data_IF_261289472540
#
_entry.id   IF_261289472540
#
_cell.length_a   1.000
_cell.length_b   1.000
_cell.length_c   1.000
_cell.angle_alpha   90.00
_cell.angle_beta   90.00
_cell.angle_gamma   90.00
#
_symmetry.space_group_name_H-M   'P 1'
#
loop_
_entity.id
_entity.type
_entity.pdbx_description
1 polymer ?
#
# COMPACT_ATOMS: atom_id res chain seq x y z
N UNK A 1 18.20 53.76 -9.13
CA UNK A 1 17.88 54.91 -8.62
C UNK A 1 16.21 55.68 -8.87
N UNK A 2 16.15 55.48 -7.80
CA UNK A 2 14.38 56.29 -6.99
C UNK A 2 13.74 55.45 -7.85
N UNK A 3 12.90 55.38 -7.15
CA UNK A 3 11.39 55.61 -6.40
C UNK A 3 10.06 55.97 -6.77
N UNK A 4 8.76 55.53 -6.26
CA UNK A 4 7.71 55.92 -6.29
C UNK A 4 6.99 56.55 -7.06
N UNK A 5 5.44 56.09 -7.21
CA UNK A 5 4.64 56.56 -6.65
C UNK A 5 3.27 55.35 -6.39
N UNK A 6 2.92 56.16 -4.70
CA UNK A 6 1.74 54.81 -4.04
C UNK A 6 1.01 56.01 -3.49
N UNK A 7 -0.65 55.52 -4.07
CA UNK A 7 -1.14 55.64 -2.90
C UNK A 7 -2.67 56.23 -3.76
N UNK A 8 -4.19 56.54 -3.73
CA UNK A 8 -4.80 55.90 -2.72
C UNK A 8 -6.51 55.12 -3.01
N UNK A 9 -6.50 54.25 -2.40
CA UNK A 9 -7.97 54.44 -1.88
C UNK A 9 -7.79 52.91 -0.48
N UNK A 10 -7.97 53.48 0.22
CA UNK A 10 -8.51 52.43 1.72
C UNK A 10 -9.92 52.30 2.15
N UNK A 11 -10.47 51.58 2.83
CA UNK A 11 -10.93 51.15 3.77
C UNK A 11 -12.76 50.81 2.96
N UNK A 12 -12.36 48.78 3.35
CA UNK A 12 -13.52 48.50 4.32
C UNK A 12 -12.86 47.64 4.57
N UNK A 13 -12.14 46.96 6.00
CA UNK A 13 -12.53 45.89 6.72
C UNK A 13 -13.93 45.44 7.55
N UNK A 14 -14.42 44.68 7.31
CA UNK A 14 -15.31 44.12 8.23
C UNK A 14 -14.89 42.67 8.33
N UNK A 15 -15.09 42.27 9.56
CA UNK A 15 -14.44 40.81 10.27
C UNK A 15 -15.42 39.65 9.77
N UNK A 16 -14.43 38.72 9.25
CA UNK A 16 -15.09 37.54 9.49
C UNK A 16 -14.44 36.44 9.53
N UNK A 17 -13.67 36.59 10.67
CA UNK A 17 -12.89 35.42 11.46
C UNK A 17 -13.90 34.34 11.80
N UNK A 18 -14.39 33.77 10.35
CA UNK A 18 -15.03 32.28 10.73
C UNK A 18 -13.66 31.86 10.57
N UNK A 19 -13.31 30.68 11.43
CA UNK A 19 -12.87 29.72 11.87
C UNK A 19 -12.39 29.51 10.62
N UNK A 20 -11.41 28.98 9.69
CA UNK A 20 -11.12 27.88 8.54
C UNK A 20 -11.15 26.92 9.48
N UNK A 21 -11.82 26.37 9.89
CA UNK A 21 -12.20 24.69 10.51
C UNK A 21 -12.32 24.06 9.18
N UNK A 22 -11.60 23.70 8.79
CA UNK A 22 -11.64 22.69 7.16
C UNK A 22 -12.45 21.60 7.87
N UNK A 23 -14.17 22.02 7.38
CA UNK A 23 -14.69 20.92 7.60
C UNK A 23 -14.71 19.24 6.44
N UNK A 24 -14.23 18.79 7.40
CA UNK A 24 -14.02 17.60 6.71
C UNK A 24 -15.48 16.87 5.97
N UNK A 25 -15.25 17.37 4.98
CA UNK A 25 -16.80 17.03 4.12
C UNK A 25 -16.48 15.50 4.33
N UNK A 26 -18.00 14.89 5.64
CA UNK A 26 -18.19 13.63 6.05
C UNK A 26 -18.30 12.83 4.79
N UNK A 27 -18.26 12.09 4.29
CA UNK A 27 -17.95 11.34 3.46
C UNK A 27 -19.62 10.75 3.05
N UNK A 28 -20.01 11.62 1.75
CA UNK A 28 -21.14 11.08 1.12
C UNK A 28 -21.91 9.45 1.43
N UNK A 29 -21.32 8.63 1.30
CA UNK A 29 -21.16 7.44 1.39
C UNK A 29 -20.42 6.40 2.41
N UNK A 30 -21.08 5.66 3.12
CA UNK A 30 -20.47 5.10 4.27
C UNK A 30 -20.58 3.96 4.77
N UNK A 31 -19.95 2.88 4.61
CA UNK A 31 -20.11 1.48 4.72
C UNK A 31 -20.62 0.97 6.10
N UNK A 32 -21.76 0.36 5.96
CA UNK A 32 -22.14 -0.36 7.37
C UNK A 32 -22.40 -1.73 7.61
N UNK A 33 -21.65 -2.56 8.42
CA UNK A 33 -21.53 -3.77 7.84
C UNK A 33 -20.53 -4.29 7.48
N UNK A 34 -19.27 -3.74 6.87
CA UNK A 34 -18.49 -4.31 6.23
C UNK A 34 -17.44 -3.24 6.08
N UNK A 35 -16.09 -3.00 6.09
CA UNK A 35 -15.25 -2.37 6.11
C UNK A 35 -13.94 -2.39 5.19
N UNK A 36 -12.91 -1.58 4.87
CA UNK A 36 -12.19 -1.40 4.12
C UNK A 36 -10.89 -2.29 4.64
N UNK A 37 -10.36 -2.24 5.56
CA UNK A 37 -9.28 -2.59 6.58
C UNK A 37 -9.48 -4.10 7.39
N UNK A 38 -10.95 -4.85 7.29
CA UNK A 38 -10.87 -6.36 7.86
C UNK A 38 -11.29 -7.77 6.57
N UNK A 39 -11.72 -8.46 7.13
CA UNK A 39 -12.03 -9.57 6.17
C UNK A 39 -13.35 -9.83 6.45
N UNK A 40 -14.10 -9.25 5.82
CA UNK A 40 -15.80 -9.22 5.75
C UNK A 40 -15.95 -11.11 5.16
N UNK A 41 -17.36 -11.35 5.63
CA UNK A 41 -17.98 -12.27 5.44
C UNK A 41 -18.62 -12.34 3.73
N UNK A 42 -18.65 -13.11 2.96
CA UNK A 42 -18.81 -13.94 1.80
C UNK A 42 -20.63 -13.67 1.78
N UNK A 43 -21.37 -13.34 0.99
CA UNK A 43 -22.97 -13.28 1.51
C UNK A 43 -23.45 -13.07 2.13
N UNK A 44 -22.72 -12.01 3.11
CA UNK A 44 -23.77 -11.04 4.51
C UNK A 44 -23.97 -9.71 3.84
N UNK A 45 -25.32 -9.18 3.71
CA UNK A 45 -25.58 -8.26 3.71
C UNK A 45 -25.06 -6.82 4.49
N UNK A 46 -25.32 -5.94 3.72
CA UNK A 46 -24.65 -4.86 4.40
C UNK A 46 -25.22 -4.13 3.64
N UNK A 47 -24.98 -2.17 4.34
CA UNK A 47 -25.18 -1.06 3.64
C UNK A 47 -24.52 0.01 3.23
N UNK A 48 -25.01 0.86 2.71
CA UNK A 48 -24.18 2.53 2.21
C UNK A 48 -24.87 3.29 2.81
N UNK A 49 -24.71 3.61 3.45
CA UNK A 49 -25.28 5.31 4.06
C UNK A 49 -25.25 6.35 3.30
N UNK A 50 -25.77 7.26 3.38
CA UNK A 50 -25.39 8.55 2.86
C UNK A 50 -26.15 9.64 3.78
N UNK A 51 -25.38 10.35 4.11
CA UNK A 51 -25.70 11.78 4.51
C UNK A 51 -26.10 12.76 4.06
N UNK A 52 -26.64 12.67 2.51
CA UNK A 52 -27.41 13.42 1.30
C UNK A 52 -28.90 12.50 1.27
N UNK A 53 -29.46 13.36 0.93
CA UNK A 53 -31.23 12.51 0.22
C UNK A 53 -30.96 11.86 -1.21
N UNK A 54 -30.73 10.64 -1.32
CA UNK A 54 -30.44 10.51 -2.75
C UNK A 54 -31.82 10.21 -3.91
N UNK A 55 -31.52 10.00 -5.27
CA UNK A 55 -32.57 10.08 -5.55
C UNK A 55 -32.61 8.44 -6.52
N UNK A 56 -33.09 7.28 -5.71
CA UNK A 56 -33.05 5.96 -6.13
C UNK A 56 -32.73 5.67 -7.64
N UNK A 57 -33.79 6.66 -8.14
CA UNK A 57 -33.62 6.19 -9.91
C UNK A 57 -32.54 6.23 -10.70
N UNK A 58 -31.59 7.39 -10.00
CA UNK A 58 -29.76 7.81 -10.84
C UNK A 58 -29.09 6.59 -10.16
N UNK A 59 -29.23 6.38 -9.05
CA UNK A 59 -28.04 5.20 -8.56
C UNK A 59 -27.62 4.27 -9.54
N UNK A 60 -26.42 3.86 -10.18
CA UNK A 60 -25.62 2.92 -10.39
C UNK A 60 -24.46 2.64 -9.56
N UNK A 61 -24.93 1.03 -8.98
CA UNK A 61 -23.46 -0.20 -8.31
C UNK A 61 -23.15 -0.83 -9.55
N UNK A 62 -21.77 -1.01 -9.63
CA UNK A 62 -21.50 -1.79 -9.91
C UNK A 62 -20.32 -2.51 -9.06
N UNK A 63 -19.80 -3.75 -9.18
CA UNK A 63 -18.52 -4.72 -9.06
C UNK A 63 -17.27 -4.69 -10.00
N UNK A 64 -16.49 -4.89 -9.55
CA UNK A 64 -15.14 -5.19 -10.58
C UNK A 64 -14.26 -6.28 -9.76
N UNK A 65 -13.65 -7.14 -9.85
CA UNK A 65 -12.53 -7.85 -9.17
C UNK A 65 -11.44 -6.74 -9.23
N UNK A 66 -10.71 -6.37 -7.78
CA UNK A 66 -10.02 -5.79 -7.90
C UNK A 66 -8.98 -5.95 -8.60
N UNK A 67 -8.04 -7.35 -8.66
CA UNK A 67 -7.21 -7.26 -9.80
C UNK A 67 -6.79 -7.28 -10.97
N UNK A 68 -8.49 -6.96 -11.77
CA UNK A 68 -8.72 -6.93 -13.15
C UNK A 68 -8.02 -5.18 -13.84
N UNK A 69 -7.25 -4.75 -12.97
CA UNK A 69 -6.93 -3.63 -13.14
C UNK A 69 -7.80 -2.38 -13.87
N UNK A 70 -9.69 -2.30 -13.39
CA UNK A 70 -10.55 -1.14 -13.87
C UNK A 70 -11.43 -1.70 -14.99
N UNK A 71 -10.92 -2.76 -15.61
CA UNK A 71 -11.40 -3.03 -17.03
C UNK A 71 -12.98 -3.77 -16.85
N UNK A 72 -13.88 -2.90 -16.54
CA UNK A 72 -14.91 -3.63 -16.57
C UNK A 72 -15.74 -4.15 -14.88
N UNK A 73 -16.38 -2.55 -14.71
CA UNK A 73 -17.77 -3.25 -13.65
C UNK A 73 -18.30 -3.89 -14.45
N UNK A 74 -19.66 -4.61 -13.56
CA UNK A 74 -20.66 -5.44 -13.90
C UNK A 74 -21.16 -4.53 -13.08
N UNK A 75 -22.35 -4.58 -13.09
CA UNK A 75 -23.98 -3.64 -12.73
C UNK A 75 -24.17 -4.50 -11.68
N UNK A 76 -24.54 -4.26 -10.35
CA UNK A 76 -25.09 -4.98 -8.99
C UNK A 76 -26.47 -4.90 -9.25
N UNK A 77 -27.38 -5.29 -10.10
CA UNK A 77 -28.76 -5.04 -9.82
C UNK A 77 -29.51 -5.80 -9.14
N UNK A 78 -29.14 -6.02 -7.76
CA UNK A 78 -29.57 -6.65 -6.74
C UNK A 78 -30.12 -5.75 -5.71
N UNK A 79 -29.29 -4.49 -5.74
CA UNK A 79 -28.85 -3.52 -4.25
C UNK A 79 -30.62 -3.23 -4.51
N UNK A 80 -30.88 -2.52 -3.08
CA UNK A 80 -32.09 -1.87 -2.97
C UNK A 80 -31.97 -0.48 -2.62
N UNK A 81 -32.46 0.35 -3.26
CA UNK A 81 -32.06 1.89 -2.86
C UNK A 81 -33.16 3.19 -2.51
N UNK A 82 -32.61 3.60 -1.41
CA UNK A 82 -33.39 4.13 -0.43
C UNK A 82 -33.21 6.09 -0.71
N UNK A 83 -33.57 6.63 0.09
CA UNK A 83 -33.14 7.96 -0.18
C UNK A 83 -31.44 8.23 0.85
N UNK A 84 -31.92 7.39 1.91
CA UNK A 84 -30.48 7.20 3.16
C UNK A 84 -29.76 6.00 2.98
N UNK A 85 -30.21 4.97 2.15
CA UNK A 85 -29.25 3.80 2.52
C UNK A 85 -29.55 3.10 0.85
N UNK A 86 -28.40 2.37 0.28
CA UNK A 86 -28.49 1.58 -0.55
C UNK A 86 -28.25 0.31 0.62
N UNK A 87 -29.12 -0.94 0.33
CA UNK A 87 -28.72 -2.37 0.82
C UNK A 87 -28.44 -3.33 -0.52
N UNK A 88 -26.99 -3.97 0.23
CA UNK A 88 -26.60 -5.17 -0.89
C UNK A 88 -27.13 -6.29 -0.16
N UNK A 89 -27.35 -7.38 -1.01
CA UNK A 89 -27.48 -8.75 -0.51
C UNK A 89 -26.19 -9.52 0.04
N UNK A 90 -24.94 -8.79 0.06
CA UNK A 90 -23.75 -9.52 0.52
C UNK A 90 -23.52 -9.69 -1.22
N UNK A 91 -21.79 -9.90 -1.25
CA UNK A 91 -20.71 -10.04 -2.22
C UNK A 91 -20.24 -11.37 -2.28
N UNK A 92 -20.11 -12.10 -3.36
CA UNK A 92 -19.33 -13.16 -3.23
C UNK A 92 -18.04 -13.12 -2.69
N UNK A 93 -16.90 -14.15 -2.12
CA UNK A 93 -15.59 -14.49 -1.86
C UNK A 93 -14.61 -13.70 -3.11
N UNK A 94 -13.76 -13.03 -2.69
CA UNK A 94 -12.37 -12.33 -3.65
C UNK A 94 -12.50 -10.94 -3.24
N UNK A 95 -11.24 -10.41 -4.27
CA UNK A 95 -11.28 -9.07 -3.79
C UNK A 95 -11.85 -7.94 -4.86
N UNK A 96 -12.70 -7.46 -4.13
CA UNK A 96 -13.88 -6.26 -4.85
C UNK A 96 -13.66 -5.18 -4.85
N UNK A 97 -14.07 -4.20 -6.04
CA UNK A 97 -14.09 -2.73 -6.09
C UNK A 97 -15.50 -2.50 -6.03
N UNK A 98 -15.97 -2.14 -4.93
CA UNK A 98 -17.62 -1.56 -4.86
C UNK A 98 -17.53 -0.25 -5.64
N UNK A 99 -18.12 0.16 -6.44
CA UNK A 99 -18.58 1.22 -6.90
C UNK A 99 -19.70 2.09 -6.96
N UNK A 100 -19.79 3.15 -6.75
CA UNK A 100 -21.42 3.30 -6.50
C UNK A 100 -21.43 4.79 -6.96
N UNK A 101 -22.28 5.15 -7.86
CA UNK A 101 -22.82 6.67 -8.44
C UNK A 101 -24.07 6.53 -8.12
N UNK A 102 -24.46 8.25 -7.36
CA UNK A 102 -26.25 8.25 -7.77
C UNK A 102 -26.30 9.59 -7.66
N UNK A 103 -27.16 10.09 -8.11
CA UNK A 103 -27.42 11.92 -7.72
C UNK A 103 -28.43 12.11 -6.10
N UNK A 104 -28.09 13.49 -5.87
CA UNK A 104 -28.90 13.94 -5.02
C UNK A 104 -30.45 14.50 -6.11
N UNK A 105 -31.21 14.65 -4.38
CA UNK A 105 -32.28 15.07 -4.55
C UNK A 105 -32.61 16.38 -5.51
N UNK A 106 -31.25 17.01 -5.03
CA UNK A 106 -30.74 19.03 -5.34
C UNK A 106 -29.73 18.70 -6.83
N UNK A 107 -30.16 17.30 -7.38
CA UNK A 107 -29.26 17.21 -8.58
C UNK A 107 -27.61 17.21 -8.36
N UNK A 108 -27.19 16.48 -6.98
CA UNK A 108 -25.29 16.90 -7.09
C UNK A 108 -25.25 15.29 -7.34
N UNK A 109 -23.85 15.45 -7.92
CA UNK A 109 -23.30 13.67 -7.96
C UNK A 109 -22.72 13.17 -7.17
N UNK A 110 -23.20 12.11 -6.35
CA UNK A 110 -22.57 11.69 -5.33
C UNK A 110 -22.03 10.48 -5.75
N UNK A 111 -20.94 10.27 -5.65
CA UNK A 111 -19.85 8.96 -6.01
C UNK A 111 -18.59 7.95 -4.89
N UNK A 112 -18.55 6.96 -4.90
CA UNK A 112 -18.06 6.54 -3.72
C UNK A 112 -17.15 5.35 -4.53
N UNK A 113 -16.01 4.77 -4.05
CA UNK A 113 -15.22 3.55 -4.82
C UNK A 113 -15.09 3.18 -3.17
N UNK A 114 -15.10 1.82 -3.05
CA UNK A 114 -14.24 1.25 -1.73
C UNK A 114 -13.66 -0.50 -2.36
N UNK A 115 -12.59 -0.56 -1.79
CA UNK A 115 -11.93 -1.86 -1.81
C UNK A 115 -12.13 -2.76 -0.84
N UNK A 116 -12.66 -3.76 -0.83
CA UNK A 116 -13.52 -4.96 0.25
C UNK A 116 -12.90 -6.09 0.06
N UNK A 117 -12.13 -6.97 1.17
CA UNK A 117 -12.02 -8.08 0.80
C UNK A 117 -12.85 -9.27 1.75
N UNK A 118 -13.70 -9.78 0.47
CA UNK A 118 -14.91 -10.96 1.22
C UNK A 118 -13.53 -12.28 1.11
N UNK A 119 -14.11 -12.58 2.29
CA UNK A 119 -13.54 -13.89 2.15
C UNK A 119 -14.77 -14.88 2.96
N UNK A 120 -14.89 -16.24 2.92
CA UNK A 120 -15.48 -17.48 3.33
C UNK A 120 -14.77 -18.71 3.91
N UNK A 121 -13.16 -18.46 3.98
CA UNK A 121 -13.02 -19.45 4.70
C UNK A 121 -12.41 -19.37 5.73
N UNK A 122 -13.15 -20.12 7.23
CA UNK A 122 -12.49 -20.21 8.63
C UNK A 122 -11.72 -21.10 8.70
N UNK A 123 -10.03 -20.61 8.67
CA UNK A 123 -9.20 -21.72 8.87
C UNK A 123 -8.70 -21.76 10.61
N UNK A 124 -8.96 -22.96 10.95
CA UNK A 124 -8.28 -23.33 12.14
C UNK A 124 -6.83 -23.39 12.27
N UNK A 125 -6.27 -22.58 13.08
CA UNK A 125 -4.24 -22.33 13.36
C UNK A 125 -3.96 -23.12 15.08
N UNK A 126 -3.17 -24.16 14.95
CA UNK A 126 -3.25 -24.49 16.34
C UNK A 126 -1.53 -24.00 16.13
N UNK A 127 -1.26 -23.58 17.34
CA UNK A 127 0.02 -22.95 17.80
C UNK A 127 0.84 -24.46 18.28
N UNK A 128 1.94 -24.75 18.37
CA UNK A 128 2.89 -25.81 18.79
C UNK A 128 4.35 -25.23 19.08
N UNK A 129 5.01 -25.95 20.15
CA UNK A 129 6.80 -25.95 20.39
C UNK A 129 6.92 -27.03 19.96
N UNK A 130 8.27 -27.13 19.98
CA UNK A 130 9.07 -28.18 19.43
C UNK A 130 8.89 -29.28 19.74
N UNK A 131 8.28 -29.38 20.83
CA UNK A 131 8.16 -30.77 21.46
C UNK A 131 6.53 -30.97 21.00
N UNK A 132 5.62 -30.20 20.18
CA UNK A 132 4.17 -30.62 19.92
C UNK A 132 3.48 -30.31 21.21
N UNK A 133 3.61 -29.35 21.98
CA UNK A 133 2.43 -29.08 22.73
C UNK A 133 2.16 -27.45 22.71
N UNK A 134 1.10 -27.46 23.22
CA UNK A 134 0.23 -26.19 22.25
C UNK A 134 1.38 -25.14 22.91
N UNK A 135 0.82 -24.14 22.62
CA UNK A 135 1.43 -22.53 23.14
C UNK A 135 -0.18 -22.14 23.46
N UNK A 136 -0.25 -21.73 24.57
CA UNK A 136 -1.57 -20.46 25.04
C UNK A 136 -0.65 -19.80 24.52
N UNK A 137 -1.86 -18.50 24.40
CA UNK A 137 -1.69 -17.12 24.80
C UNK A 137 -0.75 -16.36 23.65
N UNK A 138 -0.72 -17.25 22.42
CA UNK A 138 0.08 -16.80 21.27
C UNK A 138 -0.94 -16.04 20.65
N UNK A 139 -0.54 -14.74 20.14
CA UNK A 139 -0.56 -13.49 19.13
C UNK A 139 -1.02 -14.11 18.02
N UNK A 140 -1.91 -14.98 17.11
CA UNK A 140 -1.89 -14.53 15.84
C UNK A 140 -2.46 -13.94 14.77
N UNK A 141 -1.66 -13.28 13.39
CA UNK A 141 -2.14 -11.89 13.01
C UNK A 141 -1.85 -12.72 11.77
N UNK A 142 -3.26 -12.66 11.02
CA UNK A 142 -3.83 -13.12 9.48
C UNK A 142 -3.46 -12.09 8.92
N UNK A 143 -2.47 -12.11 7.34
CA UNK A 143 -2.37 -10.76 7.10
C UNK A 143 -2.51 -10.47 5.56
N UNK A 144 -2.73 -9.40 4.96
CA UNK A 144 -3.31 -9.36 3.63
C UNK A 144 -3.32 -7.71 3.12
N UNK A 145 -2.27 -7.54 2.33
CA UNK A 145 -2.08 -5.59 2.25
C UNK A 145 -2.07 -5.41 3.98
N UNK A 146 -3.01 -4.19 4.15
CA UNK A 146 -3.34 -3.35 4.98
C UNK A 146 -4.27 -4.15 5.69
N UNK A 147 -5.18 -5.11 5.53
CA UNK A 147 -6.04 -5.90 6.12
C UNK A 147 -5.43 -7.07 7.14
N UNK A 148 -5.67 -6.59 8.20
CA UNK A 148 -4.90 -7.96 9.10
C UNK A 148 -6.57 -8.20 10.42
N UNK A 149 -6.51 -9.44 10.75
CA UNK A 149 -6.97 -9.37 12.12
C UNK A 149 -6.26 -10.27 12.73
N UNK A 150 -6.15 -10.31 13.99
CA UNK A 150 -5.59 -10.64 15.15
C UNK A 150 -5.94 -11.24 16.12
N UNK A 151 -5.76 -12.50 16.84
CA UNK A 151 -6.40 -13.50 17.52
C UNK A 151 -5.38 -13.80 18.33
N UNK A 152 -6.04 -14.53 19.90
CA UNK A 152 -5.23 -15.18 21.07
C UNK A 152 -5.82 -16.76 20.33
N UNK A 153 -4.32 -17.20 21.02
CA UNK A 153 -4.38 -19.25 21.05
C UNK A 153 -5.59 -19.23 22.79
N UNK A 154 -5.99 -20.15 22.25
CA UNK A 154 -6.75 -21.14 23.46
C UNK A 154 -6.05 -22.05 24.62
N UNK A 155 -6.60 -22.14 25.48
CA UNK A 155 -5.42 -23.47 26.26
C UNK A 155 -5.31 -24.27 25.38
N UNK A 156 -5.81 -25.12 24.38
CA UNK A 156 -5.54 -25.88 23.40
C UNK A 156 -4.35 -25.37 22.67
N UNK A 157 -3.78 -24.40 22.30
CA UNK A 157 -3.24 -23.66 21.20
C UNK A 157 -3.88 -23.23 20.15
N UNK A 158 -4.71 -23.41 20.21
CA UNK A 158 -5.93 -23.14 18.61
C UNK A 158 -6.62 -22.02 18.65
N UNK A 159 -6.88 -21.33 17.56
CA UNK A 159 -7.59 -20.08 17.51
C UNK A 159 -8.26 -20.08 15.77
N UNK A 160 -9.07 -20.07 15.58
CA UNK A 160 -9.71 -19.69 14.13
C UNK A 160 -9.74 -18.63 13.79
N UNK A 161 -8.90 -18.17 12.00
CA UNK A 161 -8.94 -16.90 11.77
C UNK A 161 -10.23 -17.27 10.65
N UNK A 162 -11.39 -16.66 10.78
CA UNK A 162 -12.50 -16.59 10.09
C UNK A 162 -12.45 -15.52 8.86
N UNK A 163 -13.47 -15.78 7.93
CA UNK A 163 -13.64 -14.95 6.69
C UNK A 163 -12.08 -14.80 6.23
N UNK A 164 -11.37 -15.73 5.95
CA UNK A 164 -10.51 -15.57 4.79
C UNK A 164 -10.55 -15.76 3.38
N UNK A 165 -10.01 -14.88 2.83
CA UNK A 165 -9.92 -15.11 1.04
C UNK A 165 -8.94 -16.36 0.98
N UNK A 166 -9.59 -16.77 -0.46
CA UNK A 166 -9.21 -17.96 -1.35
C UNK A 166 -7.71 -17.20 -1.81
N UNK A 167 -6.78 -17.28 -1.15
CA UNK A 167 -5.68 -16.34 -1.70
C UNK A 167 -4.17 -16.47 -0.84
N UNK A 168 -2.95 -16.52 -1.25
CA UNK A 168 -1.99 -16.52 0.22
C UNK A 168 -2.21 -15.42 0.71
N UNK A 169 -1.81 -15.57 2.34
CA UNK A 169 -2.05 -14.96 3.28
C UNK A 169 -0.55 -14.69 4.01
N UNK A 170 -0.41 -13.72 4.85
CA UNK A 170 1.13 -13.91 5.39
C UNK A 170 0.63 -14.01 6.89
N UNK A 171 0.85 -15.36 7.72
CA UNK A 171 0.42 -15.19 9.20
C UNK A 171 1.80 -15.16 10.30
N UNK A 172 1.57 -14.63 10.76
CA UNK A 172 2.82 -14.12 12.14
C UNK A 172 1.74 -14.60 13.24
N UNK A 173 3.08 -15.19 13.96
CA UNK A 173 2.70 -15.47 15.39
C UNK A 173 3.86 -14.90 16.18
N UNK A 174 3.17 -14.60 17.46
CA UNK A 174 3.66 -13.75 18.56
C UNK A 174 3.75 -14.57 20.13
N UNK A 175 4.91 -14.72 20.70
CA UNK A 175 5.01 -15.84 21.81
C UNK A 175 4.74 -14.68 22.88
N UNK A 176 3.62 -14.86 23.70
CA UNK A 176 3.71 -13.54 25.04
C UNK A 176 5.31 -13.95 25.89
N UNK A 177 5.31 -12.85 26.16
CA UNK A 177 7.10 -12.90 26.72
C UNK A 177 8.36 -12.93 25.95
N UNK A 178 7.92 -13.20 24.90
CA UNK A 178 9.19 -13.47 23.86
C UNK A 178 9.16 -12.07 22.80
N UNK A 179 10.61 -12.07 22.61
CA UNK A 179 10.92 -11.04 21.36
C UNK A 179 10.65 -11.75 19.94
N UNK A 180 10.52 -12.86 19.73
CA UNK A 180 10.96 -13.82 18.41
C UNK A 180 9.07 -13.97 18.24
N UNK A 181 9.07 -13.72 16.81
CA UNK A 181 7.73 -13.82 15.97
C UNK A 181 8.19 -14.61 14.98
N UNK A 182 7.59 -15.64 14.55
CA UNK A 182 7.59 -16.51 13.02
C UNK A 182 6.50 -16.10 11.86
N UNK A 183 7.55 -15.82 10.75
CA UNK A 183 5.95 -15.57 9.86
C UNK A 183 6.30 -16.43 8.73
N UNK A 184 4.88 -16.78 8.00
CA UNK A 184 4.95 -18.25 7.01
C UNK A 184 3.70 -17.94 6.09
N UNK A 185 4.27 -17.68 4.71
CA UNK A 185 2.94 -17.08 3.87
C UNK A 185 2.26 -18.68 3.62
N UNK A 186 0.75 -18.83 3.72
CA UNK A 186 -0.14 -20.04 4.12
C UNK A 186 -1.49 -19.53 2.63
N UNK A 187 -2.19 -20.47 1.84
CA UNK A 187 -3.26 -20.62 1.42
C UNK A 187 -4.14 -20.91 2.16
N UNK A 188 -5.00 -20.22 2.67
CA UNK A 188 -6.09 -20.69 3.55
C UNK A 188 -6.75 -21.41 3.21
N UNK A 189 -6.86 -22.60 4.17
CA UNK A 189 -7.80 -23.90 3.86
C UNK A 189 -9.08 -24.18 4.93
N UNK A 190 -10.31 -24.74 5.00
CA UNK A 190 -11.23 -24.99 6.20
C UNK A 190 -10.50 -26.39 6.60
N UNK A 191 -9.14 -26.48 7.61
CA UNK A 191 -8.81 -27.41 7.77
C UNK A 191 -7.65 -27.27 9.46
N UNK A 192 -7.00 -27.95 9.99
CA UNK A 192 -6.29 -27.84 10.86
C UNK A 192 -4.90 -27.41 10.06
N UNK A 193 -4.34 -25.92 10.35
CA UNK A 193 -3.11 -25.21 10.13
C UNK A 193 -2.23 -25.56 11.22
N UNK A 194 -1.39 -26.17 11.22
CA UNK A 194 -0.50 -26.35 12.36
C UNK A 194 1.03 -25.64 12.33
N UNK A 195 1.57 -24.40 13.54
CA UNK A 195 2.39 -23.52 12.85
C UNK A 195 3.54 -24.30 14.44
N UNK A 196 4.70 -24.84 13.51
CA UNK A 196 5.89 -25.66 14.75
C UNK A 196 6.55 -24.15 15.08
N UNK A 197 6.82 -23.78 16.36
CA UNK A 197 7.60 -22.43 16.53
C UNK A 197 9.14 -23.72 17.04
N UNK A 198 9.83 -22.77 15.88
CA UNK A 198 11.24 -24.13 16.40
C UNK A 198 11.97 -23.73 17.17
N UNK A 199 12.55 -24.27 18.44
CA UNK A 199 13.00 -24.04 19.39
C UNK A 199 14.73 -23.26 19.09
N UNK A 200 13.99 -21.64 19.08
CA UNK A 200 16.18 -21.00 18.92
C UNK A 200 16.82 -21.82 19.70
N UNK A 201 18.03 -22.53 19.23
CA UNK A 201 19.01 -22.76 20.21
C UNK A 201 19.43 -21.58 21.05
N UNK A 202 19.77 -21.51 21.88
CA UNK A 202 20.19 -20.38 23.04
C UNK A 202 21.48 -19.78 21.97
N UNK A 203 21.58 -18.69 21.95
CA UNK A 203 22.82 -17.81 21.24
C UNK A 203 24.08 -18.07 21.79
N UNK A 204 24.61 -19.04 22.78
CA UNK A 204 25.41 -19.19 23.07
C UNK A 204 26.91 -20.32 22.71
N UNK A 205 26.45 -20.30 21.64
CA UNK A 205 27.43 -21.32 20.92
C UNK A 205 27.76 -20.91 19.25
N UNK A 206 27.82 -19.22 19.25
CA UNK A 206 28.84 -19.27 18.34
C UNK A 206 30.21 -18.94 19.08
N UNK A 207 31.08 -19.90 18.86
CA UNK A 207 32.11 -20.40 18.91
C UNK A 207 32.93 -18.86 18.64
N UNK A 208 34.36 -18.73 19.38
CA UNK A 208 34.94 -17.72 19.06
C UNK A 208 35.95 -18.23 17.60
N UNK A 209 35.29 -17.52 16.44
CA UNK A 209 36.57 -18.09 15.50
C UNK A 209 37.77 -16.75 16.10
N UNK A 210 38.51 -17.38 16.02
CA UNK A 210 40.34 -16.97 15.91
C UNK A 210 40.66 -15.92 15.05
N UNK A 211 40.93 -14.96 15.59
CA UNK A 211 41.75 -13.45 15.38
C UNK A 211 42.90 -14.23 14.29
N UNK A 212 42.74 -14.28 13.05
CA UNK A 212 43.90 -14.62 12.03
C UNK A 212 43.39 -15.07 10.91
N UNK A 213 42.90 -14.23 9.95
CA UNK A 213 42.80 -14.24 8.57
C UNK A 213 42.37 -12.71 8.28
N UNK A 214 43.38 -11.59 7.85
CA UNK A 214 42.60 -10.37 7.46
C UNK A 214 42.55 -10.96 5.45
N UNK A 215 41.81 -11.80 5.58
CA UNK A 215 40.81 -11.53 4.24
C UNK A 215 40.19 -10.41 3.83
N UNK A 216 40.46 -9.75 2.65
CA UNK A 216 40.01 -8.25 1.66
C UNK A 216 38.55 -9.11 2.07
N UNK A 217 38.01 -7.30 2.17
CA UNK A 217 36.51 -7.54 2.43
C UNK A 217 35.89 -7.71 1.68
N UNK A 218 34.42 -8.49 1.41
CA UNK A 218 34.06 -8.49 0.38
C UNK A 218 33.52 -7.20 -0.76
N UNK A 219 33.07 -5.99 0.61
CA UNK A 219 33.02 -4.45 -0.34
C UNK A 219 34.03 -4.13 -0.94
N UNK A 220 35.41 -4.51 -0.83
CA UNK A 220 36.59 -3.57 -1.45
C UNK A 220 37.04 -4.29 -2.56
N UNK A 221 35.95 -5.66 -3.35
CA UNK A 221 35.89 -5.38 -4.92
C UNK A 221 35.44 -4.40 -5.83
N UNK A 222 35.62 -4.27 -6.96
CA UNK A 222 35.53 -3.37 -7.38
C UNK A 222 33.97 -2.92 -8.16
N UNK A 223 33.57 -4.58 -8.35
CA UNK A 223 32.05 -4.62 -8.70
C UNK A 223 31.20 -4.51 -7.44
N UNK A 224 31.83 -4.33 -5.86
CA UNK A 224 30.77 -4.16 -4.93
C UNK A 224 31.27 -2.14 -4.55
N UNK A 225 31.92 -1.42 -5.32
CA UNK A 225 32.06 -0.33 -4.99
C UNK A 225 31.44 0.39 -6.06
N UNK A 226 31.25 0.16 -7.35
CA UNK A 226 30.25 0.17 -8.65
C UNK A 226 29.09 -0.71 -9.27
N UNK A 227 28.32 -1.16 -8.47
CA UNK A 227 27.20 -2.00 -8.48
C UNK A 227 25.79 -1.69 -10.53
N UNK A 228 26.93 -1.90 -11.21
CA UNK A 228 26.11 -2.03 -12.49
C UNK A 228 24.62 -2.85 -12.90
N UNK A 229 23.49 -1.88 -13.20
CA UNK A 229 22.62 -2.12 -13.29
C UNK A 229 22.41 -4.48 -13.32
N UNK A 230 22.89 -4.82 -12.32
CA UNK A 230 22.43 -6.11 -11.24
C UNK A 230 22.28 -5.95 -9.69
N UNK A 231 21.56 -7.27 -9.67
CA UNK A 231 20.90 -7.24 -8.13
C UNK A 231 22.23 -8.10 -7.31
N UNK A 232 23.52 -8.64 -8.14
CA UNK A 232 24.66 -9.01 -7.63
C UNK A 232 24.93 -8.63 -6.44
N UNK A 233 25.37 -7.30 -5.80
CA UNK A 233 25.27 -6.79 -4.98
C UNK A 233 25.08 -6.86 -3.65
N UNK A 234 23.56 -7.20 -3.59
CA UNK A 234 22.95 -7.87 -2.53
C UNK A 234 23.62 -9.54 -1.93
N UNK A 235 23.86 -10.12 -2.96
CA UNK A 235 24.15 -11.41 -2.41
C UNK A 235 25.74 -11.61 -2.58
N UNK A 236 26.54 -10.63 -3.74
CA UNK A 236 28.08 -11.19 -3.35
C UNK A 236 28.54 -10.35 -2.85
N UNK A 237 28.21 -8.64 -2.29
CA UNK A 237 28.21 -7.87 -1.56
C UNK A 237 27.84 -7.47 0.06
N UNK A 238 26.98 -7.21 0.36
CA UNK A 238 26.17 -7.29 1.19
C UNK A 238 26.02 -7.98 1.54
N UNK A 239 25.63 -9.45 2.03
CA UNK A 239 25.23 -10.24 2.21
C UNK A 239 26.53 -11.02 2.76
N UNK A 240 27.74 -11.62 1.69
CA UNK A 240 28.65 -11.44 2.43
C UNK A 240 29.89 -11.03 3.18
N UNK A 241 29.51 -9.66 3.62
CA UNK A 241 29.90 -8.87 4.67
C UNK A 241 29.50 -8.85 5.83
N UNK A 242 28.32 -8.92 6.07
CA UNK A 242 27.70 -9.25 7.18
C UNK A 242 26.60 -10.13 7.73
N UNK A 243 26.51 -11.51 6.71
CA UNK A 243 25.73 -12.44 6.91
C UNK A 243 24.67 -12.24 7.54
N UNK A 244 23.71 -11.25 7.26
CA UNK A 244 22.58 -11.18 8.04
C UNK A 244 21.53 -12.75 7.57
N UNK A 245 21.59 -13.64 7.16
CA UNK A 245 20.83 -14.49 6.63
C UNK A 245 19.59 -14.09 6.16
N UNK A 246 18.82 -15.35 5.68
CA UNK A 246 17.70 -15.44 4.29
C UNK A 246 16.61 -14.14 4.99
N UNK A 247 16.57 -13.73 5.83
CA UNK A 247 15.42 -12.88 6.68
C UNK A 247 16.46 -10.87 6.98
N UNK A 248 17.57 -11.28 6.32
CA UNK A 248 17.87 -10.14 6.26
C UNK A 248 17.81 -9.41 5.49
N UNK A 249 18.26 -7.73 5.87
CA UNK A 249 17.76 -7.01 4.69
C UNK A 249 18.48 -7.43 3.16
N UNK A 250 19.62 -8.06 3.35
CA UNK A 250 20.42 -7.48 1.81
C UNK A 250 19.45 -8.67 1.05
N UNK A 251 18.90 -10.19 1.37
CA UNK A 251 18.89 -11.12 0.52
C UNK A 251 17.20 -10.91 0.44
N UNK A 252 16.61 -11.39 1.63
CA UNK A 252 14.81 -10.74 2.07
C UNK A 252 14.31 -9.58 1.47
N UNK A 253 14.87 -8.31 1.49
CA UNK A 253 14.43 -7.43 0.84
C UNK A 253 14.81 -6.57 -0.60
N UNK A 254 16.73 -6.60 -0.22
CA UNK A 254 16.87 -5.51 -1.22
C UNK A 254 17.04 -6.38 -2.40
N UNK A 255 17.60 -7.80 -2.55
CA UNK A 255 17.62 -8.83 -3.87
C UNK A 255 16.05 -9.33 -3.95
N UNK A 256 15.36 -9.39 -3.46
CA UNK A 256 14.22 -9.58 -3.70
C UNK A 256 13.29 -8.56 -4.48
N UNK A 257 13.75 -7.38 -4.27
CA UNK A 257 13.11 -6.12 -4.92
C UNK A 257 13.42 -5.85 -5.77
N UNK A 258 14.62 -5.97 -6.09
CA UNK A 258 16.02 -5.61 -6.93
C UNK A 258 15.46 -6.28 -8.30
N UNK A 259 15.44 -7.73 -8.31
CA UNK A 259 14.88 -8.82 -9.04
C UNK A 259 13.28 -8.43 -9.60
N UNK A 260 12.51 -8.30 -8.89
CA UNK A 260 11.17 -8.08 -8.97
C UNK A 260 11.04 -6.58 -10.08
N UNK A 261 12.03 -5.68 -9.71
CA UNK A 261 11.69 -4.31 -10.74
C UNK A 261 12.54 -5.08 -12.18
N UNK A 262 13.66 -5.76 -11.88
CA UNK A 262 14.19 -6.13 -13.29
C UNK A 262 12.88 -6.90 -14.03
N UNK A 263 12.25 -7.88 -13.32
CA UNK A 263 11.11 -8.04 -14.31
C UNK A 263 9.97 -7.85 -14.75
N UNK A 264 9.74 -6.51 -13.94
CA UNK A 264 8.38 -5.75 -14.25
C UNK A 264 9.37 -4.37 -15.53
N UNK A 265 10.04 -4.15 -16.08
CA UNK A 265 11.07 -3.75 -16.41
C UNK A 265 10.10 -2.95 -18.45
N UNK A 266 9.78 -4.33 -19.09
CA UNK A 266 8.84 -4.72 -20.18
C UNK A 266 7.84 -3.67 -19.74
N UNK A 267 7.00 -3.18 -18.51
CA UNK A 267 5.91 -2.51 -18.71
C UNK A 267 6.32 -1.25 -17.89
N UNK A 268 7.01 -0.54 -18.06
CA UNK A 268 7.77 0.74 -18.05
C UNK A 268 8.14 1.31 -19.49
N UNK A 269 7.83 2.90 -19.42
CA UNK A 269 8.54 3.78 -20.26
C UNK A 269 10.16 3.60 -20.70
N UNK A 270 10.36 4.02 -21.74
CA UNK A 270 11.80 4.22 -21.97
C UNK A 270 12.28 4.93 -20.52
N UNK A 271 11.57 5.81 -20.43
CA UNK A 271 12.51 6.95 -19.50
C UNK A 271 12.17 6.31 -18.33
N UNK A 272 10.84 5.70 -17.92
CA UNK A 272 10.68 4.85 -16.97
C UNK A 272 11.82 3.79 -16.39
N UNK A 273 12.28 2.73 -17.52
CA UNK A 273 13.27 1.89 -17.33
C UNK A 273 14.62 2.58 -17.21
N UNK A 274 15.07 3.86 -17.59
CA UNK A 274 16.24 4.60 -16.94
C UNK A 274 16.52 4.47 -15.88
N UNK A 275 14.85 5.39 -15.17
CA UNK A 275 14.92 5.61 -14.23
C UNK A 275 14.95 4.63 -12.77
N UNK A 276 14.69 3.31 -13.33
CA UNK A 276 14.58 2.35 -12.41
C UNK A 276 16.02 1.79 -12.26
N UNK A 277 16.74 1.77 -13.46
CA UNK A 277 18.10 1.40 -13.57
C UNK A 277 19.40 2.22 -12.26
N UNK A 278 18.96 3.72 -12.68
CA UNK A 278 19.89 4.60 -12.27
C UNK A 278 19.30 4.98 -10.22
N UNK A 279 18.26 4.30 -9.97
CA UNK A 279 17.88 4.44 -8.53
C UNK A 279 17.68 3.57 -8.21
N UNK A 280 18.03 1.85 -8.90
CA UNK A 280 18.42 0.70 -8.56
C UNK A 280 20.12 0.61 -7.93
N UNK A 281 20.69 1.47 -8.43
CA UNK A 281 22.05 1.51 -8.85
C UNK A 281 23.14 2.60 -7.72
N UNK A 282 21.89 3.65 -7.43
CA UNK A 282 21.62 4.72 -6.35
C UNK A 282 21.98 3.83 -4.53
N UNK A 283 20.76 3.30 -4.54
CA UNK A 283 20.31 2.49 -4.01
C UNK A 283 21.54 1.48 -3.12
N UNK A 284 21.70 0.70 -4.48
CA UNK A 284 23.31 -0.19 -4.16
C UNK A 284 24.33 0.64 -3.36
N UNK A 285 24.41 1.43 -4.07
CA UNK A 285 25.81 3.03 -3.76
C UNK A 285 25.55 3.04 -2.62
N UNK A 286 24.22 3.84 -1.73
CA UNK A 286 23.95 4.27 -0.89
C UNK A 286 24.52 3.19 0.44
N UNK A 287 24.97 1.87 0.11
CA UNK A 287 25.09 0.90 1.30
C UNK A 287 26.78 0.47 1.58
N UNK A 288 27.58 1.03 0.59
CA UNK A 288 28.76 0.80 0.71
C UNK A 288 29.66 1.34 1.83
N UNK A 289 28.96 2.70 1.97
CA UNK A 289 29.43 3.49 3.21
C UNK A 289 29.34 2.79 4.47
N UNK A 290 28.42 2.50 4.01
CA UNK A 290 27.45 1.80 5.26
C UNK A 290 28.29 0.41 6.28
N UNK A 291 28.21 -0.23 4.99
CA UNK A 291 28.77 -1.78 4.83
C UNK A 291 30.23 -1.75 5.13
N UNK A 292 30.95 -0.79 4.54
CA UNK A 292 32.62 -0.69 5.06
C UNK A 292 32.47 0.06 6.34
N UNK A 293 31.78 0.45 7.46
CA UNK A 293 32.05 0.95 8.63
C UNK A 293 31.94 -0.16 9.52
N UNK A 294 33.35 0.51 10.39
CA UNK A 294 33.41 -0.65 12.04
C UNK A 294 32.19 -0.73 12.62
N UNK A 295 32.43 -2.02 12.97
CA UNK A 295 30.77 -2.09 14.22
C UNK A 295 29.72 -2.41 13.24
N UNK A 296 29.56 -2.29 11.63
CA UNK A 296 28.24 -2.52 11.26
C UNK A 296 27.42 -3.38 11.62
N UNK A 297 26.40 -3.64 11.90
CA UNK A 297 24.84 -4.32 12.11
C UNK A 297 24.11 -4.58 10.83
N UNK A 298 23.16 -5.87 11.33
CA UNK A 298 22.45 -5.98 10.25
C UNK A 298 20.91 -4.96 9.91
N UNK A 299 21.34 -4.53 11.26
CA UNK A 299 19.70 -3.43 11.71
C UNK A 299 20.55 -1.77 11.32
N UNK A 300 21.67 -1.90 11.15
CA UNK A 300 22.18 -0.40 10.78
C UNK A 300 22.02 -0.38 9.34
N UNK A 301 22.20 -1.76 8.80
CA UNK A 301 22.27 -1.36 7.27
C UNK A 301 21.03 -1.42 6.98
N UNK A 302 19.57 -2.34 7.21
CA UNK A 302 18.68 -1.97 6.97
C UNK A 302 18.16 -0.66 7.33
N UNK A 303 18.50 0.15 8.08
CA UNK A 303 18.06 1.73 8.21
C UNK A 303 18.63 2.53 7.31
N UNK A 304 19.82 2.09 7.49
CA UNK A 304 21.12 2.95 6.17
C UNK A 304 19.94 2.62 4.66
N UNK A 305 19.21 1.40 4.50
CA UNK A 305 18.85 1.51 3.16
C UNK A 305 17.86 2.34 3.10
N UNK A 306 17.11 2.63 4.08
CA UNK A 306 15.72 3.26 4.36
C UNK A 306 16.17 4.20 4.00
N UNK A 307 16.83 4.61 4.75
CA UNK A 307 17.13 6.25 4.50
C UNK A 307 17.67 6.54 3.09
N UNK A 308 17.94 5.93 2.44
CA UNK A 308 18.55 6.22 1.13
C UNK A 308 17.15 6.22 0.16
N UNK A 309 16.41 5.59 0.28
CA UNK A 309 14.80 5.55 -0.58
C UNK A 309 14.88 7.02 -1.12
N UNK A 310 14.45 7.99 -0.26
CA UNK A 310 13.64 9.35 -0.91
C UNK A 310 15.10 10.30 -1.64
N UNK A 311 16.19 10.21 -1.08
CA UNK A 311 17.27 10.55 -2.23
C UNK A 311 17.03 10.24 -3.34
N UNK A 312 17.45 8.69 -3.17
CA UNK A 312 17.72 7.97 -5.00
C UNK A 312 16.82 8.03 -5.77
N UNK A 313 15.30 8.33 -5.15
CA UNK A 313 14.21 8.50 -5.91
C UNK A 313 14.07 10.09 -6.70
N UNK A 314 14.20 10.79 -5.92
CA UNK A 314 14.27 12.25 -6.18
C UNK A 314 15.00 12.42 -7.44
N UNK A 315 16.37 12.16 -6.70
CA UNK A 315 17.80 12.85 -7.69
C UNK A 315 17.77 12.03 -9.12
N UNK A 316 16.98 10.63 -9.26
CA UNK A 316 17.02 10.38 -10.30
C UNK A 316 15.95 10.44 -11.38
N UNK A 317 15.41 11.28 -10.49
CA UNK A 317 13.72 12.37 -11.61
C UNK A 317 13.13 11.50 -11.15
N UNK A 318 12.44 10.79 -9.88
CA UNK A 318 11.14 10.18 -10.25
C UNK A 318 9.80 11.11 -10.66
N UNK A 319 9.62 12.30 -10.55
CA UNK A 319 8.79 13.59 -10.90
C UNK A 319 8.98 13.60 -12.16
N UNK A 320 10.06 13.37 -12.75
CA UNK A 320 9.89 13.11 -14.09
C UNK A 320 9.21 12.20 -14.97
N UNK A 321 8.36 10.90 -13.93
CA UNK A 321 7.83 9.69 -14.34
C UNK A 321 6.43 10.11 -15.07
N UNK A 322 6.18 9.18 -16.22
CA UNK A 322 4.67 9.65 -16.45
C UNK A 322 3.84 9.03 -15.73
N UNK A 323 2.72 9.41 -14.91
CA UNK A 323 1.63 8.69 -14.49
C UNK A 323 1.59 7.58 -14.73
N UNK A 324 1.59 6.57 -15.99
CA UNK A 324 2.00 4.80 -16.28
C UNK A 324 2.96 4.63 -15.71
N UNK A 325 4.09 5.46 -15.39
CA UNK A 325 5.15 5.16 -15.16
C UNK A 325 5.53 4.77 -13.55
N UNK A 326 4.89 5.90 -13.01
CA UNK A 326 4.32 5.96 -11.39
C UNK A 326 3.48 5.24 -10.85
N UNK A 327 2.16 4.73 -11.66
CA UNK A 327 1.00 3.56 -11.55
C UNK A 327 2.21 2.46 -11.66
N UNK A 328 2.76 1.77 -12.64
CA UNK A 328 3.95 0.97 -12.44
C UNK A 328 4.77 0.65 -11.80
N UNK A 329 5.18 1.69 -10.75
CA UNK A 329 5.99 2.09 -9.72
C UNK A 329 5.66 1.04 -8.68
N UNK A 330 4.13 2.09 -8.45
CA UNK A 330 3.34 1.32 -8.06
C UNK A 330 3.13 -0.09 -7.30
N UNK A 331 2.44 -0.90 -8.49
CA UNK A 331 2.23 -2.21 -8.52
C UNK A 331 3.67 -3.16 -8.57
N UNK A 332 4.62 -2.55 -9.10
CA UNK A 332 6.15 -3.28 -8.64
C UNK A 332 6.27 -3.17 -7.51
N UNK A 333 6.18 -2.06 -6.81
CA UNK A 333 6.37 -2.73 -5.12
C UNK A 333 4.73 -2.86 -4.68
N UNK A 334 3.47 -3.08 -5.33
CA UNK A 334 2.37 -3.29 -4.66
C UNK A 334 2.06 -5.11 -4.77
N UNK A 335 2.90 -6.01 -5.44
CA UNK A 335 2.72 -7.22 -4.95
C UNK A 335 3.69 -7.58 -3.59
N UNK A 336 4.17 -6.64 -2.57
CA UNK A 336 4.58 -6.70 -1.52
C UNK A 336 4.46 -5.97 -0.60
N UNK A 337 3.24 -5.50 -0.69
CA UNK A 337 2.41 -4.26 0.34
C UNK A 337 1.91 -5.28 1.68
N UNK A 338 3.13 -5.06 2.56
CA UNK A 338 2.90 -5.34 3.91
C UNK A 338 3.75 -4.51 4.82
N UNK A 339 4.20 -3.38 4.82
CA UNK A 339 4.81 -2.84 6.00
C UNK A 339 4.61 -1.21 5.37
N UNK A 340 3.60 -0.86 6.20
CA UNK A 340 2.95 0.83 6.33
C UNK A 340 4.60 2.02 6.68
N UNK A 341 5.56 1.55 6.98
CA UNK A 341 6.99 2.56 6.62
C UNK A 341 7.45 2.67 5.32
N UNK A 342 7.44 1.64 4.43
CA UNK A 342 7.36 1.65 2.92
C UNK A 342 6.61 2.69 2.55
N UNK A 343 4.98 2.87 2.53
CA UNK A 343 4.15 3.67 2.25
C UNK A 343 4.60 5.08 2.30
N UNK A 344 5.39 4.91 3.72
CA UNK A 344 5.40 6.44 4.38
C UNK A 344 6.53 7.04 3.64
N UNK A 345 7.60 6.23 3.18
CA UNK A 345 9.02 6.62 2.41
C UNK A 345 8.49 7.15 1.00
N UNK A 346 7.58 6.27 0.22
CA UNK A 346 7.13 6.46 -0.67
C UNK A 346 6.35 8.01 -0.91
N UNK A 347 5.36 8.19 0.20
CA UNK A 347 4.84 9.41 0.20
C UNK A 347 5.43 10.67 0.54
N UNK A 348 6.78 10.50 1.20
CA UNK A 348 7.62 11.46 1.61
C UNK A 348 8.79 12.07 0.49
N UNK A 349 8.60 10.82 -0.74
CA UNK A 349 9.70 10.99 -2.09
C UNK A 349 8.73 11.62 -2.82
N UNK A 350 7.10 11.62 -2.98
CA UNK A 350 5.98 12.42 -3.56
C UNK A 350 6.11 13.33 -3.40
N UNK A 351 6.21 13.83 -2.25
CA UNK A 351 6.05 14.99 -1.73
C UNK A 351 6.64 15.95 -2.26
N UNK A 352 7.95 16.01 -2.75
CA UNK A 352 8.41 16.52 -3.50
C UNK A 352 8.31 17.12 -4.86
N UNK A 353 7.78 16.07 -5.48
CA UNK A 353 6.99 15.86 -6.98
C UNK A 353 5.66 16.73 -6.67
N UNK A 354 5.10 16.85 -5.83
CA UNK A 354 3.15 16.86 -5.87
C UNK A 354 2.84 18.07 -6.87
N UNK A 355 3.49 19.07 -7.08
CA UNK A 355 2.96 19.99 -7.93
C UNK A 355 2.57 19.91 -9.33
N UNK A 356 3.70 18.86 -9.83
CA UNK A 356 4.15 18.53 -11.01
C UNK A 356 2.63 17.63 -11.30
N UNK A 357 2.17 16.43 -10.69
CA UNK A 357 1.88 15.79 -10.53
C UNK A 357 0.10 15.83 -10.33
N UNK A 358 -0.42 16.85 -9.77
CA UNK A 358 -1.54 17.68 -9.25
C UNK A 358 -1.91 18.32 -10.95
N UNK A 359 -1.44 18.34 -11.29
CA UNK A 359 -1.40 19.71 -13.24
C UNK A 359 -1.70 18.11 -14.48
N UNK A 360 -1.31 17.15 -13.94
CA UNK A 360 -1.13 16.51 -15.07
C UNK A 360 -2.62 15.23 -14.43
N UNK A 361 -3.12 15.09 -13.36
CA UNK A 361 -4.15 14.41 -12.72
C UNK A 361 -5.28 15.00 -12.92
N UNK A 362 -5.10 16.58 -12.58
CA UNK A 362 -6.25 17.69 -13.47
C UNK A 362 -6.77 17.26 -14.70
N UNK A 363 -5.54 17.16 -15.65
CA UNK A 363 -5.85 17.13 -17.11
C UNK A 363 -6.75 16.20 -16.97
N UNK A 364 -6.40 15.12 -16.77
CA UNK A 364 -7.35 13.99 -17.00
C UNK A 364 -8.26 13.37 -16.24
N UNK A 365 -8.42 14.40 -14.85
CA UNK A 365 -9.87 14.23 -14.05
C UNK A 365 -10.97 15.19 -15.52
N UNK A 366 -10.43 16.38 -16.08
CA UNK A 366 -11.42 17.06 -17.09
C UNK A 366 -11.72 16.29 -18.02
N UNK A 367 -10.43 15.59 -18.94
CA UNK A 367 -10.91 14.66 -19.87
C UNK A 367 -11.82 13.69 -19.61
N UNK A 368 -11.54 12.94 -18.40
CA UNK A 368 -12.78 11.64 -17.92
C UNK A 368 -13.83 12.27 -17.72
N UNK A 369 -14.49 13.64 -17.14
CA UNK A 369 -15.48 14.04 -16.74
C UNK A 369 -16.34 14.84 -18.16
N UNK A 370 -15.42 15.23 -18.90
CA UNK A 370 -16.05 15.54 -20.02
C UNK A 370 -16.40 14.35 -21.42
N UNK A 371 -15.58 13.20 -21.03
CA UNK A 371 -16.07 12.19 -21.52
C UNK A 371 -17.52 11.78 -20.48
N UNK A 372 -17.86 11.31 -19.72
CA UNK A 372 -18.47 11.57 -18.73
C UNK A 372 -19.88 11.88 -19.24
N UNK A 373 -19.64 13.09 -19.24
CA UNK A 373 -21.01 13.77 -19.67
C UNK A 373 -21.58 13.60 -21.26
N UNK A 374 -20.39 13.09 -22.27
CA UNK A 374 -21.23 13.20 -23.43
C UNK A 374 -21.74 11.42 -23.91
N UNK A 375 -21.46 10.45 -22.81
CA UNK A 375 -22.00 9.17 -22.93
C UNK A 375 -22.90 9.52 -21.81
N UNK A 376 -24.21 8.20 -22.19
CA UNK A 376 -25.55 8.45 -21.35
C UNK A 376 -25.89 6.52 -20.77
N UNK A 377 -24.77 5.92 -21.00
CA UNK A 377 -24.49 4.59 -21.13
C UNK A 377 -23.48 4.20 -19.87
N UNK A 378 -23.49 2.78 -20.07
CA UNK A 378 -21.97 2.29 -19.00
C UNK A 378 -20.73 2.40 -18.61
N UNK A 379 -20.71 3.35 -20.31
CA UNK A 379 -19.33 4.10 -20.22
C UNK A 379 -19.31 5.22 -19.23
N UNK A 380 -20.17 6.17 -19.54
CA UNK A 380 -20.32 7.45 -18.69
C UNK A 380 -19.73 6.90 -17.70
N UNK A 381 -20.55 5.70 -16.60
CA UNK A 381 -20.31 5.52 -15.48
C UNK A 381 -18.83 5.19 -15.32
N UNK A 382 -18.47 4.25 -15.68
CA UNK A 382 -16.79 3.97 -15.76
C UNK A 382 -15.80 5.15 -15.91
N UNK A 383 -16.29 6.03 -16.51
CA UNK A 383 -15.77 7.51 -16.56
C UNK A 383 -15.41 8.57 -15.44
N UNK A 384 -16.91 8.28 -14.87
CA UNK A 384 -16.99 9.04 -13.57
C UNK A 384 -16.50 8.22 -12.52
N UNK A 385 -16.38 7.04 -12.75
CA UNK A 385 -15.75 6.16 -11.05
C UNK A 385 -14.28 6.39 -11.53
N UNK A 386 -13.79 6.41 -13.21
CA UNK A 386 -12.15 7.07 -12.95
C UNK A 386 -11.64 8.15 -12.47
N UNK A 387 -12.69 9.26 -13.04
CA UNK A 387 -12.54 10.67 -12.09
C UNK A 387 -12.43 10.60 -10.67
N UNK A 388 -13.10 9.89 -10.12
CA UNK A 388 -13.79 9.61 -8.36
C UNK A 388 -12.25 9.30 -7.80
N UNK A 389 -11.48 7.91 -8.74
CA UNK A 389 -10.45 7.29 -7.89
C UNK A 389 -9.37 8.44 -8.14
N UNK A 390 -9.24 9.18 -9.06
CA UNK A 390 -8.04 9.65 -9.23
C UNK A 390 -8.29 11.42 -8.89
N UNK A 391 -9.57 11.77 -8.28
CA UNK A 391 -9.78 12.83 -7.39
C UNK A 391 -9.77 12.27 -5.36
N UNK A 392 -9.50 11.06 -5.63
CA UNK A 392 -9.31 10.65 -4.34
C UNK A 392 -7.92 10.33 -4.23
N UNK A 393 -7.31 9.78 -5.11
CA UNK A 393 -5.55 9.58 -5.05
C UNK A 393 -4.91 11.08 -5.09
N UNK A 394 -5.76 12.10 -5.94
CA UNK A 394 -4.55 13.50 -5.37
C UNK A 394 -5.17 13.92 -4.20
N UNK A 395 -6.55 13.48 -3.24
CA UNK A 395 -5.84 14.09 -1.95
C UNK A 395 -4.96 13.61 -0.83
N UNK A 396 -4.40 12.29 -1.31
CA UNK A 396 -3.00 11.64 -0.55
C UNK A 396 -1.60 12.75 -1.18
N UNK A 397 -1.72 13.26 -1.98
CA UNK A 397 -0.63 14.28 -3.03
C UNK A 397 -0.66 15.42 -1.59
N UNK A 398 0.52 16.30 -0.61
CA UNK A 398 0.47 16.67 0.55
C UNK A 398 0.86 17.88 -0.15
N UNK A 399 -0.17 19.07 -1.05
CA UNK A 399 -0.15 20.26 -0.98
C UNK A 399 -1.45 20.78 -0.51
N UNK A 400 -0.90 22.17 0.11
CA UNK A 400 -2.44 23.08 0.29
C UNK A 400 -3.60 23.80 -0.86
N UNK A 401 -2.82 22.99 -1.88
CA UNK A 401 -3.60 23.20 -3.55
C UNK A 401 -4.43 22.71 -3.71
N UNK A 402 -4.51 21.11 -3.24
CA UNK A 402 -5.68 19.93 -3.45
C UNK A 402 -7.06 20.17 -3.48
N UNK A 403 -7.25 20.85 -2.05
CA UNK A 403 -8.43 21.46 -1.65
C UNK A 403 -9.62 22.36 -2.91
N UNK A 404 -8.71 23.21 -3.44
CA UNK A 404 -9.36 23.83 -4.47
C UNK A 404 -9.47 23.85 -5.93
N UNK A 405 -8.78 22.31 -6.15
CA UNK A 405 -8.57 21.40 -7.50
C UNK A 405 -9.55 20.64 -7.58
N UNK A 406 -10.06 20.00 -6.38
CA UNK A 406 -10.91 19.19 -6.07
C UNK A 406 -12.53 19.88 -5.77
N UNK A 407 -13.06 20.76 -5.48
CA UNK A 407 -14.20 21.48 -5.15
C UNK A 407 -15.17 22.00 -6.49
N UNK A 408 -15.55 20.75 -7.23
CA UNK A 408 -16.83 21.18 -8.01
C UNK A 408 -17.47 18.96 -8.06
#
# INVERSE_FOLDING_TARGET
MKLYQAALFSLLLADSSTSCAAQYEASALMLDGVDETSFNKAHEPFTVRSSFELKPSSCSIGIADARANHRGYDFYHDAVVTPKNIALAGLAAGHVNLAIHCQGVRGQDIAAVYALTIGAIDMPVQVVNAQKQPIVGAEVTARLGAISQQHTTNASGLVTLTNLPAQNIELFVMIPGDQHFQSETVEPKPRLHQVDIKSIKSRDDLGVLDSSRQAKSPMRQPECQDPLRTCDFYVKCAEQTLHCGPNGYPLHWGNNMCHRFQAQLQHYSVPGREWIWNTMACLQRALIAPLDQDGATCDSIQQAAFKSHPTCYIENGVCNLSLSDVKQLIITIHSSLLVPDTIKQILETIKGCARDYLSEIAMRIHGLEAKAARYSDPEAFSYRIQAVLLKRTARYLPTKRADGLLSN
#
